data_IF_129296213352
#
_entry.id   IF_129296213352
#
_cell.length_a   1.000
_cell.length_b   1.000
_cell.length_c   1.000
_cell.angle_alpha   90.00
_cell.angle_beta   90.00
_cell.angle_gamma   90.00
#
_symmetry.space_group_name_H-M   'P 1'
#
loop_
_entity.id
_entity.type
_entity.pdbx_description
1 polymer ?
#
# COMPACT_ATOMS: atom_id res chain seq x y z
N UNK A 1 20.92 13.61 32.58
CA UNK A 1 20.40 13.16 30.97
C UNK A 1 20.66 10.95 31.29
N UNK A 2 19.54 10.56 30.68
CA UNK A 2 19.75 9.17 30.29
C UNK A 2 20.87 8.67 29.17
N UNK A 3 21.49 7.81 29.87
CA UNK A 3 22.66 6.73 29.07
C UNK A 3 21.97 6.54 27.83
N UNK A 4 21.67 6.65 26.42
CA UNK A 4 21.34 5.92 25.14
C UNK A 4 22.26 4.66 24.27
N UNK A 5 22.90 5.00 25.23
CA UNK A 5 24.49 4.09 24.95
C UNK A 5 24.97 3.31 25.46
N UNK A 6 25.16 1.71 25.38
CA UNK A 6 25.89 0.66 26.06
C UNK A 6 26.75 0.24 25.33
N UNK A 7 26.96 0.67 23.96
CA UNK A 7 28.64 0.14 23.44
C UNK A 7 27.77 -1.42 23.15
N UNK A 8 29.07 -2.43 23.59
CA UNK A 8 28.63 -3.56 23.20
C UNK A 8 29.13 -4.55 24.04
N UNK A 9 29.05 -3.85 25.76
CA UNK A 9 28.67 -4.16 27.14
C UNK A 9 27.46 -5.13 27.29
N UNK A 10 26.34 -5.32 26.42
CA UNK A 10 25.26 -5.96 26.35
C UNK A 10 24.53 -6.40 24.96
N UNK A 11 24.73 -7.25 24.30
CA UNK A 11 23.24 -8.31 22.97
C UNK A 11 22.20 -7.38 23.50
N UNK A 12 21.71 -7.71 24.87
CA UNK A 12 20.27 -7.39 25.51
C UNK A 12 20.12 -5.98 25.17
N UNK A 13 18.91 -5.36 24.60
CA UNK A 13 18.95 -4.19 24.47
C UNK A 13 18.16 -3.60 25.55
N UNK A 14 18.52 -2.38 26.44
CA UNK A 14 18.16 -2.14 27.89
C UNK A 14 17.18 -1.45 27.61
N UNK A 15 16.19 -1.44 28.67
CA UNK A 15 14.72 -0.90 28.85
C UNK A 15 14.61 0.59 28.21
N UNK A 16 15.34 1.43 28.36
CA UNK A 16 15.78 2.46 28.38
C UNK A 16 15.63 2.77 26.64
N UNK A 17 16.99 1.86 25.72
CA UNK A 17 16.45 2.30 24.61
C UNK A 17 15.62 1.35 23.96
N UNK A 18 15.07 0.62 24.96
CA UNK A 18 13.97 -0.09 23.91
C UNK A 18 12.95 0.83 23.77
N UNK A 19 12.83 1.75 24.89
CA UNK A 19 11.54 2.91 25.24
C UNK A 19 11.93 4.24 23.90
N UNK A 20 12.86 4.22 24.00
CA UNK A 20 13.23 5.36 23.28
C UNK A 20 12.86 4.73 21.30
N UNK A 21 13.20 3.50 21.20
CA UNK A 21 12.67 2.61 19.86
C UNK A 21 11.45 2.95 19.49
N UNK A 22 10.69 2.47 20.98
CA UNK A 22 9.13 2.39 20.64
C UNK A 22 8.83 3.72 20.63
N UNK A 23 9.02 4.94 20.96
CA UNK A 23 8.71 6.09 20.47
C UNK A 23 9.05 6.64 19.59
N UNK A 24 10.53 6.37 18.67
CA UNK A 24 10.98 6.59 17.77
C UNK A 24 10.35 6.22 16.30
N UNK A 25 10.29 4.91 16.30
CA UNK A 25 10.07 3.66 15.54
C UNK A 25 8.07 3.96 15.11
N UNK A 26 7.59 3.96 16.33
CA UNK A 26 6.68 3.84 16.48
C UNK A 26 5.69 2.26 16.60
N UNK A 27 6.23 1.44 15.29
CA UNK A 27 5.80 0.69 14.33
C UNK A 27 6.82 -0.34 13.83
N UNK A 28 7.09 -1.46 13.17
CA UNK A 28 7.62 -2.28 12.45
C UNK A 28 8.64 -1.14 11.04
N UNK A 29 9.20 -0.85 10.94
CA UNK A 29 10.41 -0.05 10.01
C UNK A 29 10.59 -0.42 8.39
N UNK A 30 9.81 -1.52 8.53
CA UNK A 30 10.15 -2.42 6.99
C UNK A 30 9.11 -1.82 6.58
N UNK A 31 9.57 -1.61 4.72
CA UNK A 31 8.72 -0.59 4.06
C UNK A 31 6.63 -1.17 4.25
N UNK A 32 6.08 -0.49 4.15
CA UNK A 32 4.39 -0.90 3.80
C UNK A 32 3.91 -1.42 5.42
N UNK A 33 4.79 -1.84 6.24
CA UNK A 33 4.20 -2.44 7.23
C UNK A 33 3.49 -1.79 8.64
N UNK A 34 2.21 -2.05 8.86
CA UNK A 34 1.69 -1.37 10.04
C UNK A 34 1.97 -2.20 11.62
N UNK A 35 2.57 -3.55 11.67
CA UNK A 35 2.82 -4.05 12.82
C UNK A 35 2.96 -3.71 13.98
N UNK A 36 2.41 -3.24 15.10
CA UNK A 36 3.22 -2.45 16.14
C UNK A 36 3.89 -3.56 17.27
N UNK A 37 4.04 -5.18 17.42
CA UNK A 37 4.76 -5.75 18.06
C UNK A 37 6.01 -5.90 17.39
N UNK A 38 6.98 -5.70 17.83
CA UNK A 38 8.37 -5.39 17.18
C UNK A 38 9.51 -5.80 17.95
N UNK A 39 10.15 -6.09 17.53
CA UNK A 39 11.71 -6.63 18.79
C UNK A 39 12.21 -5.29 17.65
N UNK A 40 13.86 -5.20 18.59
CA UNK A 40 14.74 -4.43 18.06
C UNK A 40 16.12 -5.11 17.71
N UNK A 41 15.92 -4.71 16.17
CA UNK A 41 17.55 -5.35 15.29
C UNK A 41 18.67 -4.31 15.38
N UNK A 42 19.88 -5.25 15.26
CA UNK A 42 20.94 -4.21 15.05
C UNK A 42 21.30 -3.79 13.59
N UNK A 43 21.29 -3.45 13.15
CA UNK A 43 21.23 -2.53 11.58
C UNK A 43 22.60 -3.08 10.83
N UNK A 44 23.72 -2.89 11.95
CA UNK A 44 25.11 -3.84 11.69
C UNK A 44 25.15 -4.65 13.05
N UNK A 45 25.12 -5.93 12.29
CA UNK A 45 24.74 -6.85 13.70
C UNK A 45 25.85 -6.84 14.64
N UNK A 46 25.40 -7.25 15.75
CA UNK A 46 26.13 -7.29 16.97
C UNK A 46 27.03 -8.09 17.12
N UNK A 47 27.40 -9.14 16.42
CA UNK A 47 28.15 -10.07 16.05
C UNK A 47 29.55 -9.72 14.95
N UNK A 48 29.46 -8.84 14.19
CA UNK A 48 29.44 -8.35 13.45
C UNK A 48 30.50 -7.17 14.11
N UNK A 49 30.13 -6.70 15.31
CA UNK A 49 31.09 -5.69 15.70
C UNK A 49 29.83 -4.53 15.98
N UNK A 50 28.17 -4.48 15.79
CA UNK A 50 27.83 -3.95 15.70
C UNK A 50 27.70 -2.80 17.51
N UNK A 51 27.41 -1.66 17.91
CA UNK A 51 26.80 -1.40 18.96
C UNK A 51 25.45 -1.48 19.04
N UNK A 52 25.58 -1.50 20.69
CA UNK A 52 23.78 -1.59 20.98
C UNK A 52 23.84 0.06 21.23
N UNK A 53 23.19 0.68 20.20
CA UNK A 53 23.15 2.20 20.56
C UNK A 53 22.28 2.44 19.82
N UNK A 54 21.03 3.96 20.03
CA UNK A 54 19.90 3.78 19.16
C UNK A 54 19.98 4.05 17.77
N UNK A 55 21.41 4.61 17.39
CA UNK A 55 21.54 4.86 16.11
C UNK A 55 21.81 3.60 14.98
N UNK A 56 22.03 2.28 15.74
CA UNK A 56 22.32 1.13 15.75
C UNK A 56 21.44 0.13 14.98
N UNK A 57 20.04 0.52 15.83
CA UNK A 57 19.05 -0.49 15.96
C UNK A 57 17.82 0.13 15.12
N UNK A 58 16.94 -0.73 15.39
CA UNK A 58 15.72 -0.24 14.40
C UNK A 58 14.69 -1.22 14.99
N UNK A 59 13.44 -1.40 15.18
CA UNK A 59 12.02 -1.99 14.94
C UNK A 59 11.64 -2.81 13.68
N UNK A 60 11.93 -4.27 14.15
CA UNK A 60 11.11 -5.07 12.97
C UNK A 60 10.02 -6.04 13.66
N UNK A 61 9.20 -6.44 13.14
CA UNK A 61 7.99 -7.27 13.25
C UNK A 61 8.87 -8.58 13.08
N UNK A 62 8.26 -9.49 13.85
CA UNK A 62 9.16 -10.97 13.60
C UNK A 62 9.44 -11.77 12.07
N UNK A 63 7.83 -11.13 11.11
CA UNK A 63 8.38 -11.84 10.09
C UNK A 63 9.61 -11.04 9.34
N UNK A 64 9.29 -9.39 9.69
CA UNK A 64 10.45 -8.91 8.75
C UNK A 64 11.93 -8.84 9.17
N UNK A 65 11.77 -9.09 10.65
CA UNK A 65 13.10 -9.61 11.72
C UNK A 65 13.58 -10.87 10.80
N UNK A 66 12.52 -11.69 10.64
CA UNK A 66 13.52 -13.32 9.87
C UNK A 66 13.86 -12.78 8.45
N UNK A 67 12.88 -12.00 7.61
CA UNK A 67 13.22 -11.58 6.32
C UNK A 67 14.67 -10.70 5.99
N UNK A 68 15.42 -10.23 6.77
CA UNK A 68 16.77 -9.83 7.00
C UNK A 68 17.94 -10.44 7.65
N UNK A 69 17.19 -11.75 8.36
CA UNK A 69 18.44 -12.73 8.69
C UNK A 69 18.53 -13.93 8.28
N UNK A 70 17.53 -13.79 7.22
CA UNK A 70 17.03 -15.55 6.55
C UNK A 70 17.05 -15.77 5.37
N UNK A 71 16.40 -14.23 4.91
CA UNK A 71 15.63 -14.12 3.19
C UNK A 71 16.71 -12.91 2.15
N UNK A 72 17.61 -12.94 3.10
CA UNK A 72 18.87 -11.74 2.19
C UNK A 72 18.46 -10.20 2.04
N UNK A 73 17.08 -9.90 2.73
CA UNK A 73 16.95 -8.30 2.54
C UNK A 73 18.09 -7.81 3.41
N UNK A 74 18.57 -6.73 2.99
CA UNK A 74 19.64 -5.72 3.94
C UNK A 74 18.44 -4.84 4.77
N UNK A 75 18.67 -3.98 5.60
CA UNK A 75 18.87 -3.02 6.36
C UNK A 75 20.03 -1.60 6.15
N UNK A 76 19.69 -0.52 6.18
CA UNK A 76 20.62 0.56 6.35
C UNK A 76 19.40 1.75 6.77
N UNK A 77 20.62 2.34 7.69
CA UNK A 77 20.13 3.31 8.29
C UNK A 77 20.85 4.92 8.31
N UNK A 78 20.37 5.64 7.45
CA UNK A 78 21.35 6.83 7.35
C UNK A 78 21.22 7.65 8.47
N UNK A 79 22.57 8.87 8.19
CA UNK A 79 22.68 10.14 9.39
C UNK A 79 21.03 10.67 9.75
N UNK A 80 20.35 10.89 8.62
CA UNK A 80 19.33 11.78 8.48
C UNK A 80 18.24 10.62 9.75
N UNK A 81 18.71 9.30 9.49
CA UNK A 81 17.65 8.68 10.48
C UNK A 81 16.67 7.48 9.10
N UNK A 82 17.17 7.97 7.82
CA UNK A 82 16.48 7.47 7.16
C UNK A 82 16.33 5.50 7.06
N UNK A 83 15.84 5.02 6.72
CA UNK A 83 15.99 3.78 6.89
C UNK A 83 15.68 2.76 5.72
N UNK A 84 16.73 3.19 5.45
CA UNK A 84 16.84 2.12 3.68
C UNK A 84 16.20 0.74 3.42
N UNK A 85 15.76 -0.30 3.07
CA UNK A 85 15.89 -1.57 2.69
C UNK A 85 16.01 -2.04 1.27
N UNK A 86 16.62 -3.16 1.37
CA UNK A 86 17.02 -3.78 0.22
C UNK A 86 17.06 -4.78 -0.04
N UNK A 87 16.34 -5.31 -1.30
CA UNK A 87 16.13 -6.83 -1.82
C UNK A 87 17.12 -7.94 -1.75
N UNK A 88 16.81 -8.98 -1.61
CA UNK A 88 18.15 -9.69 -1.80
C UNK A 88 18.65 -9.75 -3.20
N UNK A 89 18.02 -9.35 -4.10
CA UNK A 89 19.10 -9.04 -5.34
C UNK A 89 19.71 -7.83 -5.23
N UNK A 90 19.73 -7.04 -4.45
CA UNK A 90 20.67 -5.70 -4.30
C UNK A 90 19.47 -4.32 -5.05
N UNK A 91 18.14 -4.38 -5.09
CA UNK A 91 17.64 -3.09 -5.39
C UNK A 91 16.94 -2.88 -3.85
N UNK A 92 16.66 -1.05 -4.33
CA UNK A 92 16.10 -1.04 -3.15
C UNK A 92 14.31 -1.22 -3.07
N UNK A 93 13.67 -1.25 -1.96
CA UNK A 93 12.54 -1.36 -1.68
C UNK A 93 12.00 -0.25 -1.42
N UNK A 94 11.32 1.08 -1.87
CA UNK A 94 10.84 2.12 -1.63
C UNK A 94 9.72 2.20 -0.94
N UNK A 95 9.86 2.68 0.16
CA UNK A 95 8.88 3.14 1.05
C UNK A 95 7.17 3.02 0.65
N UNK A 96 7.08 3.76 -0.71
CA UNK A 96 6.17 3.92 -1.35
C UNK A 96 6.15 3.65 -3.10
N UNK A 97 5.70 2.81 -3.76
CA UNK A 97 5.97 2.73 -5.49
C UNK A 97 6.29 4.12 -5.80
N UNK A 98 7.07 4.37 -6.57
CA UNK A 98 7.07 5.37 -7.47
C UNK A 98 5.57 5.71 -8.10
N UNK A 99 5.13 6.50 -8.10
CA UNK A 99 4.03 6.92 -9.35
C UNK A 99 4.33 6.08 -10.54
N UNK A 100 3.32 5.26 -11.21
CA UNK A 100 3.28 4.68 -12.93
C UNK A 100 3.98 6.06 -13.82
N UNK A 101 5.20 5.84 -14.00
CA UNK A 101 5.14 6.77 -15.63
C UNK A 101 4.08 6.49 -16.55
N UNK A 102 2.80 7.56 -17.07
CA UNK A 102 2.23 7.31 -17.71
C UNK A 102 3.30 7.92 -19.12
N UNK A 103 2.73 7.32 -20.02
CA UNK A 103 3.24 8.10 -21.28
C UNK A 103 2.09 8.24 -21.77
N UNK A 104 1.66 9.63 -21.84
CA UNK A 104 -0.05 10.35 -22.42
C UNK A 104 0.00 10.12 -23.88
N UNK A 105 0.41 9.73 -24.66
CA UNK A 105 0.06 10.17 -26.10
C UNK A 105 -1.46 10.24 -26.57
N UNK A 106 -2.30 10.63 -27.13
CA UNK A 106 -3.00 11.20 -27.80
C UNK A 106 -3.52 9.68 -28.27
N UNK A 107 -4.26 8.87 -27.29
CA UNK A 107 -4.75 7.77 -27.72
C UNK A 107 -4.45 6.46 -27.10
N UNK A 108 -3.38 6.51 -26.42
CA UNK A 108 -2.73 5.26 -25.40
C UNK A 108 -3.86 4.75 -24.36
N UNK A 109 -4.49 3.66 -24.28
CA UNK A 109 -5.57 3.12 -23.56
C UNK A 109 -4.53 2.77 -21.93
N UNK A 110 -3.97 2.98 -22.32
CA UNK A 110 -2.98 2.78 -20.97
C UNK A 110 -2.71 3.89 -19.86
N UNK A 111 -3.05 5.54 -20.32
CA UNK A 111 -3.28 6.45 -20.18
C UNK A 111 -4.41 6.13 -18.61
N UNK A 112 -4.23 6.54 -17.51
CA UNK A 112 -4.82 6.58 -16.67
C UNK A 112 -6.41 7.09 -17.53
N UNK A 113 -7.20 6.85 -17.12
CA UNK A 113 -8.37 7.59 -17.16
C UNK A 113 -8.85 8.64 -16.09
N UNK A 114 -7.55 9.34 -15.87
CA UNK A 114 -8.13 10.60 -15.82
C UNK A 114 -9.36 10.74 -15.90
N UNK A 115 -10.20 11.25 -15.00
CA UNK A 115 -11.28 11.93 -15.99
C UNK A 115 -10.32 13.31 -15.76
N UNK A 116 -10.18 13.07 -17.36
CA UNK A 116 -10.20 15.02 -17.47
C UNK A 116 -11.80 15.58 -17.55
N UNK A 117 -11.86 16.17 -16.30
CA UNK A 117 -13.70 16.66 -16.30
C UNK A 117 -14.22 17.21 -17.93
N UNK A 118 -13.60 17.58 -18.74
CA UNK A 118 -13.80 17.46 -20.12
C UNK A 118 -14.15 16.35 -20.56
N UNK A 119 -13.54 15.22 -20.59
CA UNK A 119 -13.96 13.80 -21.18
C UNK A 119 -15.32 13.16 -20.40
N UNK A 120 -15.81 13.35 -19.57
CA UNK A 120 -16.57 12.98 -18.75
C UNK A 120 -17.46 14.12 -19.37
N UNK A 121 -17.72 15.30 -19.11
CA UNK A 121 -18.67 16.62 -19.80
C UNK A 121 -18.53 16.34 -20.93
N UNK A 122 -18.03 16.05 -22.12
CA UNK A 122 -17.93 15.96 -23.94
C UNK A 122 -18.62 14.72 -24.21
N UNK A 123 -18.76 13.45 -22.32
CA UNK A 123 -19.86 12.38 -22.37
C UNK A 123 -21.17 12.29 -21.66
N UNK A 124 -21.35 13.47 -21.38
CA UNK A 124 -22.37 13.61 -20.67
C UNK A 124 -22.44 13.36 -19.14
N UNK A 125 -21.16 12.64 -18.94
CA UNK A 125 -21.34 12.11 -17.66
C UNK A 125 -20.95 12.64 -16.75
N UNK A 126 -21.91 12.82 -15.37
CA UNK A 126 -22.02 13.60 -14.30
C UNK A 126 -21.72 12.66 -13.14
N UNK A 127 -20.66 13.32 -12.17
CA UNK A 127 -20.00 12.47 -11.25
C UNK A 127 -20.55 13.41 -10.39
N UNK A 128 -21.54 13.42 -9.26
CA UNK A 128 -21.39 14.20 -7.75
C UNK A 128 -21.46 13.21 -7.26
N UNK A 129 -22.01 13.91 -5.71
CA UNK A 129 -21.80 13.19 -4.30
C UNK A 129 -22.29 11.79 -4.26
N UNK A 130 -23.34 11.31 -5.24
CA UNK A 130 -24.00 9.78 -5.12
C UNK A 130 -23.91 8.58 -6.24
N UNK A 131 -23.33 9.44 -6.95
CA UNK A 131 -22.51 8.76 -8.00
C UNK A 131 -21.92 7.54 -8.07
N UNK A 132 -21.58 6.87 -6.48
CA UNK A 132 -21.31 5.82 -6.01
C UNK A 132 -22.27 5.16 -5.33
N UNK A 133 -23.38 6.15 -4.80
CA UNK A 133 -24.09 5.28 -4.38
C UNK A 133 -25.27 4.26 -5.30
N UNK A 134 -25.45 3.09 -4.66
CA UNK A 134 -26.17 2.20 -5.88
C UNK A 134 -27.43 2.32 -5.50
N UNK A 135 -28.20 2.52 -6.45
CA UNK A 135 -29.88 2.44 -6.40
C UNK A 135 -30.45 1.21 -5.91
N UNK A 136 -29.97 0.39 -5.67
CA UNK A 136 -30.03 -0.71 -4.79
C UNK A 136 -31.03 -0.37 -3.78
N UNK A 137 -32.32 -1.00 -3.73
CA UNK A 137 -33.05 -0.74 -2.09
C UNK A 137 -33.57 -2.15 -1.54
N UNK A 138 -32.98 -2.90 -1.91
CA UNK A 138 -32.76 -4.39 -1.28
C UNK A 138 -33.64 -5.43 -2.40
N UNK A 139 -34.19 -5.28 -3.51
CA UNK A 139 -34.54 -5.86 -4.45
C UNK A 139 -33.71 -7.37 -4.93
N UNK A 140 -33.99 -7.91 -5.61
CA UNK A 140 -32.97 -9.47 -5.97
C UNK A 140 -31.72 -8.51 -6.86
N UNK A 141 -30.65 -9.00 -6.73
CA UNK A 141 -30.00 -8.88 -7.49
C UNK A 141 -30.45 -9.19 -9.63
N UNK A 142 -30.28 -9.13 -10.46
CA UNK A 142 -30.56 -9.32 -11.40
C UNK A 142 -29.58 -9.46 -12.56
N UNK A 143 -28.88 -10.69 -12.18
CA UNK A 143 -27.75 -11.43 -12.42
C UNK A 143 -27.41 -11.79 -13.93
N UNK A 144 -28.98 -11.67 -14.54
CA UNK A 144 -28.89 -11.84 -16.51
C UNK A 144 -28.44 -10.44 -16.36
N UNK A 145 -29.10 -9.35 -16.18
CA UNK A 145 -28.91 -8.19 -16.75
C UNK A 145 -27.29 -7.67 -16.64
N UNK A 146 -26.83 -7.95 -15.28
CA UNK A 146 -25.48 -7.81 -15.04
C UNK A 146 -24.33 -8.46 -16.02
N UNK A 147 -24.56 -9.80 -16.11
CA UNK A 147 -23.89 -10.44 -17.00
C UNK A 147 -23.92 -9.99 -18.68
N UNK A 148 -24.98 -9.21 -19.11
CA UNK A 148 -25.19 -8.54 -20.13
C UNK A 148 -24.31 -7.21 -20.21
N UNK A 149 -24.55 -6.52 -19.26
CA UNK A 149 -23.94 -5.56 -19.51
C UNK A 149 -22.48 -5.81 -19.12
N UNK A 150 -22.14 -7.03 -18.61
CA UNK A 150 -20.59 -7.03 -18.47
C UNK A 150 -19.78 -8.12 -19.68
N UNK A 151 -20.71 -8.19 -20.32
CA UNK A 151 -20.35 -9.44 -21.49
C UNK A 151 -20.46 -8.58 -22.81
N UNK A 152 -21.84 -7.61 -23.29
CA UNK A 152 -21.47 -6.28 -24.34
C UNK A 152 -20.94 -5.10 -24.35
N UNK A 153 -20.04 -5.06 -24.91
CA UNK A 153 -19.79 -3.79 -25.66
C UNK A 153 -19.48 -4.00 -26.95
N UNK A 154 -20.66 -3.80 -27.90
CA UNK A 154 -20.35 -2.38 -29.51
C UNK A 154 -19.96 -1.44 -28.79
N UNK A 155 -18.93 -1.18 -28.95
CA UNK A 155 -19.21 0.85 -29.46
C UNK A 155 -20.02 1.29 -30.28
N UNK A 156 -20.77 2.03 -29.78
CA UNK A 156 -22.07 2.84 -30.98
C UNK A 156 -23.32 2.46 -31.18
N UNK A 157 -24.36 1.66 -30.28
CA UNK A 157 -25.57 1.67 -30.20
C UNK A 157 -26.29 2.58 -29.50
N UNK A 158 -27.48 3.58 -30.17
CA UNK A 158 -27.86 4.86 -29.80
C UNK A 158 -29.10 4.70 -28.63
N UNK A 159 -29.05 5.40 -27.51
CA UNK A 159 -29.94 5.18 -26.45
C UNK A 159 -31.68 5.39 -27.40
N UNK A 160 -32.24 4.39 -26.79
CA UNK A 160 -34.04 4.56 -26.98
C UNK A 160 -34.55 3.30 -27.43
N UNK A 161 -35.48 3.09 -26.25
CA UNK A 161 -36.42 1.47 -25.76
C UNK A 161 -36.67 1.76 -24.94
N UNK A 162 -37.96 2.75 -23.90
CA UNK A 162 -39.02 2.60 -23.27
C UNK A 162 -39.52 0.90 -23.44
N UNK A 163 -39.32 0.13 -22.26
CA UNK A 163 -40.48 -1.10 -22.07
C UNK A 163 -40.97 -0.85 -20.66
N UNK A 164 -42.02 -0.35 -20.83
CA UNK A 164 -43.24 -0.59 -19.78
C UNK A 164 -43.38 -1.48 -18.79
N UNK A 165 -44.03 -1.53 -18.07
CA UNK A 165 -43.94 -2.68 -16.95
C UNK A 165 -44.94 -3.50 -17.13
N UNK A 166 -45.73 -4.22 -18.10
CA UNK A 166 -46.43 -4.66 -18.33
C UNK A 166 -46.81 -6.26 -18.95
N UNK A 167 -45.49 -6.71 -18.50
CA UNK A 167 -45.65 -8.45 -19.24
C UNK A 167 -45.16 -9.09 -17.96
N UNK A 168 -45.83 -9.26 -17.02
CA UNK A 168 -46.14 -10.57 -16.21
C UNK A 168 -46.78 -10.78 -15.54
N UNK A 169 -47.95 -11.13 -16.32
CA UNK A 169 -49.19 -12.13 -16.20
C UNK A 169 -49.18 -13.37 -16.66
N UNK A 170 -48.60 -14.54 -16.02
CA UNK A 170 -49.26 -15.91 -16.17
C UNK A 170 -47.93 -16.91 -15.30
N UNK A 171 -47.62 -16.75 -14.24
CA UNK A 171 -47.95 -18.50 -13.69
C UNK A 171 -48.19 -18.26 -11.96
#
# INVERSE_FOLDING_TARGET
>A
GTVLDVGRKRRTIPPAIRRALAARDRRCRFPGCTARHCDAHHVHHWVDGGPTRLENLVLLCKRHHRAVHEEGFTITRGADGVVGVWRPDGRPLPASPPAPHWNVGPGDVRAPLAPSAARLAAAGIWIGPHTATPDWHGERLDVGWALDVLRDRPVGAAPGGDVSAEAYVGM
#
